data_IF_988855212540
#
_entry.id   IF_988855212540
#
_cell.length_a   1.000
_cell.length_b   1.000
_cell.length_c   1.000
_cell.angle_alpha   90.00
_cell.angle_beta   90.00
_cell.angle_gamma   90.00
#
_symmetry.space_group_name_H-M   'P 1'
#
loop_
_entity.id
_entity.type
_entity.pdbx_description
1 polymer ?
#
# COMPACT_ATOMS: atom_id res chain seq x y z
N UNK A 1 -11.28 3.90 -5.24
CA UNK A 1 -12.37 3.25 -4.45
C UNK A 1 -11.26 3.26 -3.33
N UNK A 2 -11.83 3.49 -1.99
CA UNK A 2 -11.53 3.50 -0.75
C UNK A 2 -11.71 1.49 0.02
N UNK A 3 -12.82 1.32 -0.44
CA UNK A 3 -13.30 -0.28 0.00
C UNK A 3 -13.94 -0.66 -1.57
N UNK A 4 -14.05 -2.12 -1.36
CA UNK A 4 -14.64 -2.97 -2.10
C UNK A 4 -16.02 -3.27 -1.25
N UNK A 5 -16.88 -2.04 -1.11
CA UNK A 5 -18.01 -2.09 -0.47
C UNK A 5 -18.93 -1.45 -1.18
N UNK A 6 -20.68 -2.33 -1.27
CA UNK A 6 -21.79 -1.73 -1.83
C UNK A 6 -21.59 -1.87 -3.35
N UNK A 7 -21.88 -1.21 -4.01
CA UNK A 7 -21.27 -1.16 -5.70
C UNK A 7 -20.72 -0.77 -6.42
N UNK A 8 -19.47 -1.24 -5.82
CA UNK A 8 -17.79 -0.94 -6.16
C UNK A 8 -17.71 -0.85 -8.08
N UNK A 9 -18.43 -1.84 -8.33
CA UNK A 9 -18.50 -1.58 -9.99
C UNK A 9 -18.98 -0.13 -10.75
N UNK A 10 -20.06 -0.23 -10.33
CA UNK A 10 -20.75 1.32 -10.15
C UNK A 10 -20.34 2.27 -10.15
N UNK A 11 -19.39 2.33 -8.72
CA UNK A 11 -18.69 3.81 -8.25
C UNK A 11 -17.14 3.31 -9.30
N UNK A 12 -16.78 2.59 -9.60
CA UNK A 12 -15.85 2.58 -10.54
C UNK A 12 -15.58 2.80 -11.67
N UNK A 13 -17.00 2.79 -12.73
CA UNK A 13 -17.73 3.49 -13.95
C UNK A 13 -17.76 5.22 -13.98
N UNK A 14 -18.28 5.54 -12.31
CA UNK A 14 -18.31 7.18 -12.05
C UNK A 14 -16.84 7.67 -12.07
N UNK A 15 -16.16 6.62 -11.96
CA UNK A 15 -14.38 7.25 -11.51
C UNK A 15 -13.59 7.44 -12.60
N UNK A 16 -14.16 6.70 -13.97
CA UNK A 16 -13.81 5.99 -15.34
C UNK A 16 -14.51 7.49 -15.99
N UNK A 17 -15.72 7.91 -15.79
CA UNK A 17 -16.49 9.03 -16.39
C UNK A 17 -15.47 10.41 -15.77
N UNK A 18 -15.10 10.79 -14.62
CA UNK A 18 -14.33 11.22 -13.91
C UNK A 18 -12.77 11.69 -14.74
N UNK A 19 -12.27 10.55 -15.26
CA UNK A 19 -10.79 10.11 -15.76
C UNK A 19 -10.99 11.10 -16.93
N UNK A 20 -12.37 10.29 -18.06
CA UNK A 20 -12.78 10.56 -19.04
C UNK A 20 -13.35 12.75 -19.66
N UNK A 21 -13.58 12.74 -18.40
CA UNK A 21 -13.94 14.29 -18.14
C UNK A 21 -12.39 15.06 -17.84
N UNK A 22 -11.63 14.34 -17.64
CA UNK A 22 -10.07 15.55 -17.13
C UNK A 22 -10.18 15.81 -15.53
N UNK A 23 -11.21 15.71 -15.12
CA UNK A 23 -11.49 15.67 -13.29
C UNK A 23 -10.38 15.18 -12.50
N UNK A 24 -9.93 13.75 -13.21
CA UNK A 24 -8.62 12.97 -12.54
C UNK A 24 -7.88 12.67 -13.45
N UNK A 25 -6.56 12.31 -12.92
CA UNK A 25 -5.49 11.92 -13.83
C UNK A 25 -5.01 10.76 -14.15
N UNK A 26 -6.00 9.96 -13.03
CA UNK A 26 -5.34 8.36 -12.51
C UNK A 26 -6.55 8.30 -11.60
N UNK A 27 -6.75 6.53 -11.59
CA UNK A 27 -7.54 5.97 -10.96
C UNK A 27 -7.27 4.84 -9.90
N UNK A 28 -7.73 4.45 -9.21
CA UNK A 28 -6.94 3.17 -8.57
C UNK A 28 -7.77 2.81 -7.11
N UNK A 29 -7.28 1.60 -6.92
CA UNK A 29 -8.46 0.76 -6.11
C UNK A 29 -7.49 0.81 -4.49
N UNK A 30 -8.34 0.21 -3.40
CA UNK A 30 -7.58 0.47 -2.28
C UNK A 30 -8.37 -0.74 -1.50
N UNK A 31 -8.06 -1.87 -0.70
CA UNK A 31 -8.38 -3.10 -0.63
C UNK A 31 -8.97 -3.97 -1.27
N UNK A 32 -8.66 -4.14 -2.27
CA UNK A 32 -9.73 -5.24 -2.95
C UNK A 32 -8.67 -6.18 -3.11
N UNK A 33 -9.75 -8.02 -2.94
CA UNK A 33 -8.74 -8.87 -3.08
C UNK A 33 -8.59 -8.81 -4.80
N UNK A 34 -7.48 -10.45 -5.00
CA UNK A 34 -7.36 -10.05 -6.66
C UNK A 34 -8.64 -10.66 -7.42
N UNK A 35 -9.69 -11.57 -6.88
CA UNK A 35 -11.01 -11.62 -7.58
C UNK A 35 -11.30 -10.30 -7.80
N UNK A 36 -11.81 -9.33 -6.87
CA UNK A 36 -12.29 -8.23 -7.28
C UNK A 36 -11.69 -7.34 -8.38
N UNK A 37 -10.33 -7.10 -8.17
CA UNK A 37 -9.53 -6.28 -9.14
C UNK A 37 -9.94 -7.38 -10.76
N UNK A 38 -9.97 -8.75 -10.74
CA UNK A 38 -10.60 -9.18 -11.99
C UNK A 38 -11.47 -8.70 -12.73
N UNK A 39 -12.63 -8.61 -11.71
CA UNK A 39 -14.06 -8.38 -11.80
C UNK A 39 -13.88 -6.80 -12.27
N UNK A 40 -13.27 -5.52 -11.74
CA UNK A 40 -13.04 -4.52 -12.30
C UNK A 40 -11.90 -4.42 -13.99
N UNK A 41 -10.88 -5.42 -13.63
CA UNK A 41 -10.37 -5.43 -15.06
C UNK A 41 -11.21 -5.73 -16.02
N UNK A 42 -12.17 -7.11 -16.18
CA UNK A 42 -12.98 -7.56 -16.99
C UNK A 42 -13.70 -6.46 -17.44
N UNK A 43 -14.00 -5.27 -16.86
CA UNK A 43 -15.67 -4.40 -17.49
C UNK A 43 -14.71 -3.04 -17.28
N UNK A 44 -13.70 -2.69 -17.04
CA UNK A 44 -12.75 -1.38 -17.54
C UNK A 44 -12.79 -0.90 -18.70
N UNK A 45 -12.50 0.26 -18.94
CA UNK A 45 -12.31 1.00 -19.96
C UNK A 45 -11.20 1.96 -20.04
N UNK A 46 -10.87 1.85 -18.69
CA UNK A 46 -9.53 2.55 -18.10
C UNK A 46 -9.26 1.78 -16.95
N UNK A 47 -7.98 1.27 -16.87
CA UNK A 47 -7.20 0.63 -16.28
C UNK A 47 -7.15 1.41 -14.48
N UNK A 48 -7.25 0.87 -13.31
CA UNK A 48 -6.79 1.38 -12.30
C UNK A 48 -5.18 0.91 -12.14
N UNK A 49 -4.02 2.17 -12.22
CA UNK A 49 -2.81 1.98 -12.08
C UNK A 49 -1.94 2.29 -10.44
N UNK A 50 -3.07 2.03 -9.58
CA UNK A 50 -2.44 1.57 -8.38
C UNK A 50 -3.15 0.68 -7.86
N UNK A 51 -3.22 -0.07 -6.83
CA UNK A 51 -3.83 -0.88 -5.38
C UNK A 51 -3.27 -0.50 -4.11
N UNK A 52 -3.51 0.13 -3.52
CA UNK A 52 -3.44 0.94 -2.26
C UNK A 52 -4.24 -0.48 -1.18
N UNK A 53 -2.92 -1.10 -0.46
CA UNK A 53 -3.12 -2.11 0.32
C UNK A 53 -1.93 -2.28 1.40
N UNK A 54 -2.12 -2.97 2.42
CA UNK A 54 -1.36 -3.48 3.29
C UNK A 54 -0.32 -4.15 3.18
N UNK A 55 1.23 -3.97 3.15
CA UNK A 55 2.32 -4.13 2.67
C UNK A 55 2.70 -3.58 3.73
N UNK A 56 3.65 -4.95 4.58
CA UNK A 56 4.75 -4.40 5.25
C UNK A 56 5.68 -5.90 5.49
N UNK A 57 6.79 -5.88 5.95
CA UNK A 57 7.91 -7.13 5.83
C UNK A 57 7.36 -8.40 6.57
N UNK A 58 5.70 -8.67 7.52
CA UNK A 58 5.38 -9.50 8.08
C UNK A 58 4.42 -9.71 6.76
N UNK A 59 3.83 -9.03 5.81
CA UNK A 59 3.07 -9.18 5.29
C UNK A 59 3.23 -8.55 3.64
N UNK A 60 3.68 -9.50 2.97
CA UNK A 60 4.42 -8.72 1.87
C UNK A 60 3.51 -8.93 0.51
N UNK A 61 2.56 -9.53 0.51
CA UNK A 61 1.20 -9.93 -0.57
C UNK A 61 2.04 -9.88 -1.83
N UNK A 62 2.98 -11.12 -2.12
CA UNK A 62 3.96 -11.51 -2.77
C UNK A 62 2.77 -12.52 -4.35
N UNK A 63 2.05 -13.12 -4.18
CA UNK A 63 1.34 -13.22 -5.15
C UNK A 63 0.43 -12.62 -5.94
N UNK A 64 -0.38 -11.68 -5.07
CA UNK A 64 -0.88 -10.35 -5.66
C UNK A 64 -0.08 -9.48 -5.99
N UNK A 65 0.94 -9.23 -5.60
CA UNK A 65 2.48 -8.46 -6.24
C UNK A 65 2.05 -8.54 -7.82
N UNK A 66 3.04 -10.14 -8.00
CA UNK A 66 3.21 -10.39 -8.93
C UNK A 66 2.42 -10.75 -9.87
N UNK A 67 0.76 -11.25 -9.88
CA UNK A 67 -0.37 -10.73 -10.64
C UNK A 67 -0.72 -9.13 -11.13
N UNK A 68 -0.80 -8.41 -9.73
CA UNK A 68 -0.38 -6.85 -10.46
C UNK A 68 0.45 -5.77 -11.22
N UNK A 69 2.36 -6.69 -11.10
CA UNK A 69 2.98 -6.36 -11.77
C UNK A 69 2.49 -6.97 -12.88
N UNK A 70 1.87 -7.82 -13.80
CA UNK A 70 1.41 -8.40 -15.11
C UNK A 70 0.51 -7.43 -16.05
N UNK A 71 -0.44 -6.53 -14.59
CA UNK A 71 -1.33 -5.91 -15.16
C UNK A 71 -1.13 -4.40 -15.01
N UNK A 72 0.38 -4.14 -15.06
CA UNK A 72 0.75 -2.85 -15.05
C UNK A 72 0.38 -2.34 -13.67
N UNK A 73 -0.22 -2.72 -12.39
CA UNK A 73 -0.63 -1.63 -11.48
C UNK A 73 0.61 -1.65 -10.68
N UNK A 74 0.81 -1.14 -10.12
CA UNK A 74 1.37 -0.73 -8.67
C UNK A 74 1.06 -0.45 -7.28
N UNK A 75 1.59 -1.44 -6.24
CA UNK A 75 1.33 -1.53 -5.17
C UNK A 75 1.69 0.37 -4.57
N UNK A 76 0.54 0.61 -3.51
CA UNK A 76 0.67 1.58 -2.62
C UNK A 76 0.84 1.27 -1.20
N UNK A 77 1.55 1.13 -0.54
CA UNK A 77 1.68 0.29 0.69
C UNK A 77 1.01 1.13 1.92
N UNK A 78 -0.21 0.97 2.36
CA UNK A 78 -0.57 1.50 3.89
C UNK A 78 0.35 0.63 5.04
N UNK A 79 0.07 1.05 6.16
CA UNK A 79 0.83 1.00 7.23
C UNK A 79 2.53 -0.10 6.87
N UNK A 80 3.22 0.75 6.63
CA UNK A 80 4.36 0.72 5.53
C UNK A 80 5.26 -0.36 6.61
N UNK A 81 5.15 0.43 7.94
CA UNK A 81 5.95 0.41 8.80
C UNK A 81 5.21 -0.94 10.11
N UNK A 82 4.09 -1.30 9.89
CA UNK A 82 3.55 -2.14 10.54
C UNK A 82 2.46 -1.46 11.45
N UNK A 83 1.73 -0.60 11.09
CA UNK A 83 0.85 -0.23 12.13
C UNK A 83 1.81 0.36 13.07
N UNK A 84 2.83 0.66 13.58
CA UNK A 84 3.45 1.15 14.70
C UNK A 84 3.92 -0.10 15.39
N UNK A 85 3.87 -1.62 15.15
CA UNK A 85 4.25 -2.64 15.77
C UNK A 85 5.86 -2.30 16.13
N UNK A 86 6.61 -2.38 17.32
CA UNK A 86 7.83 -2.05 17.82
C UNK A 86 8.29 -3.33 17.68
N UNK A 87 8.09 -4.37 17.59
CA UNK A 87 8.69 -5.40 17.54
C UNK A 87 9.44 -5.14 15.80
N UNK A 88 8.50 -5.69 14.79
CA UNK A 88 8.84 -5.46 13.81
C UNK A 88 10.45 -4.34 13.61
N UNK A 89 9.88 -3.23 14.05
CA UNK A 89 11.15 -2.16 14.05
C UNK A 89 12.49 -2.64 15.08
N UNK A 90 12.31 -2.95 15.46
CA UNK A 90 13.47 -3.56 16.72
C UNK A 90 13.85 -4.99 16.33
N UNK A 91 13.38 -5.70 15.51
CA UNK A 91 13.83 -6.63 14.27
C UNK A 91 15.44 -6.72 14.22
N UNK A 92 16.16 -7.47 14.71
CA UNK A 92 17.82 -7.35 14.88
C UNK A 92 18.54 -7.46 13.33
N UNK A 93 17.62 -7.94 11.89
CA UNK A 93 17.82 -7.66 10.71
C UNK A 93 17.73 -6.36 10.16
N UNK A 94 16.87 -5.11 10.49
CA UNK A 94 17.00 -4.36 10.26
C UNK A 94 17.43 -3.24 11.05
N UNK A 95 17.95 -3.78 12.60
CA UNK A 95 18.85 -3.04 13.45
C UNK A 95 20.13 -3.04 12.71
N UNK A 96 20.57 -4.03 12.62
CA UNK A 96 21.88 -4.25 11.70
C UNK A 96 22.06 -3.93 10.35
N UNK A 97 20.77 -3.46 9.43
CA UNK A 97 20.89 -3.15 8.15
C UNK A 97 21.24 -1.28 8.50
N UNK A 98 20.89 -1.25 9.86
CA UNK A 98 20.61 0.53 10.23
C UNK A 98 21.81 0.84 10.38
N UNK A 99 22.77 0.44 10.99
CA UNK A 99 24.03 0.37 11.94
C UNK A 99 24.35 0.46 10.30
N UNK A 100 24.73 -0.48 9.22
CA UNK A 100 25.53 -0.75 8.28
C UNK A 100 25.36 0.27 7.16
N UNK A 101 23.88 1.05 6.89
CA UNK A 101 23.92 1.91 6.09
C UNK A 101 23.56 3.41 6.41
N UNK A 102 24.02 3.66 8.21
CA UNK A 102 24.17 5.06 8.86
C UNK A 102 22.40 5.50 9.23
N UNK A 103 21.17 4.11 8.84
CA UNK A 103 20.04 4.41 8.81
C UNK A 103 19.20 4.40 10.61
N UNK A 104 17.99 4.78 10.06
CA UNK A 104 16.58 4.15 11.39
C UNK A 104 16.16 2.54 10.91
N UNK A 105 16.20 1.83 11.28
CA UNK A 105 15.00 0.75 11.21
C UNK A 105 13.82 0.98 10.30
N UNK A 106 13.15 2.08 10.63
CA UNK A 106 12.27 2.96 9.59
C UNK A 106 12.26 3.43 8.39
N UNK A 107 13.31 4.21 8.08
CA UNK A 107 14.23 3.73 6.77
C UNK A 107 14.61 2.62 6.18
N UNK A 108 15.15 1.94 6.64
CA UNK A 108 15.62 0.57 5.90
C UNK A 108 14.34 -0.04 5.32
N UNK A 109 13.05 0.07 6.01
CA UNK A 109 12.02 -1.05 5.84
C UNK A 109 11.19 -0.41 5.00
N UNK A 110 11.37 1.77 4.76
CA UNK A 110 10.75 2.13 3.77
C UNK A 110 11.67 1.86 2.57
N UNK A 111 12.81 2.46 2.35
CA UNK A 111 13.58 1.79 1.44
C UNK A 111 13.74 0.06 0.65
N UNK A 112 13.39 -0.76 1.50
CA UNK A 112 12.99 -2.01 1.26
C UNK A 112 11.64 -1.79 -0.09
N UNK A 113 10.73 -0.79 0.86
CA UNK A 113 9.49 -0.66 0.05
C UNK A 113 9.62 -0.31 -1.42
N UNK A 114 11.04 1.01 -1.47
CA UNK A 114 10.82 1.35 -2.99
C UNK A 114 11.36 0.54 -3.67
N UNK A 115 12.68 -0.23 -3.32
CA UNK A 115 13.51 -0.76 -4.00
C UNK A 115 12.40 -1.95 -4.52
N UNK A 116 11.84 -2.61 -3.92
CA UNK A 116 10.53 -3.38 -4.03
C UNK A 116 9.74 -3.03 -5.73
N UNK A 117 9.65 -1.92 -5.37
CA UNK A 117 8.40 -1.42 -6.51
C UNK A 117 7.31 -0.75 -5.92
N UNK A 118 6.78 -0.70 -4.82
CA UNK A 118 5.72 -0.18 -3.97
C UNK A 118 6.35 1.46 -3.76
N UNK A 119 4.94 2.10 -4.04
CA UNK A 119 4.83 3.06 -3.55
C UNK A 119 4.83 3.22 -1.70
N UNK A 120 5.38 4.15 -0.83
CA UNK A 120 5.27 4.56 0.57
C UNK A 120 4.30 5.79 0.88
N UNK A 121 3.63 5.80 1.71
CA UNK A 121 3.13 6.28 2.41
C UNK A 121 3.09 6.80 3.82
N UNK A 122 3.93 6.86 4.44
CA UNK A 122 4.16 6.98 5.84
C UNK A 122 3.85 8.10 6.64
N UNK A 123 2.81 8.02 7.46
CA UNK A 123 2.67 9.05 8.27
C UNK A 123 3.14 9.56 9.77
N UNK A 124 3.71 10.83 9.79
CA UNK A 124 4.28 11.65 10.90
C UNK A 124 3.94 12.58 11.39
N UNK A 125 3.65 12.59 12.30
CA UNK A 125 3.51 14.27 13.40
C UNK A 125 5.28 14.65 13.65
N UNK A 126 5.69 13.70 13.80
CA UNK A 126 7.73 14.67 14.62
C UNK A 126 7.98 15.10 13.11
N UNK A 127 8.51 16.10 13.21
CA UNK A 127 8.96 16.70 11.76
C UNK A 127 10.63 15.93 11.21
N UNK A 128 11.15 15.83 12.44
CA UNK A 128 11.85 14.83 12.37
C UNK A 128 11.71 13.42 11.47
N UNK A 129 10.86 12.95 11.97
CA UNK A 129 9.99 11.46 11.53
C UNK A 129 10.32 11.55 10.26
N UNK A 130 9.50 12.95 10.25
CA UNK A 130 9.00 13.82 8.10
C UNK A 130 10.61 13.74 7.14
N UNK A 131 11.41 14.42 7.93
CA UNK A 131 12.73 14.55 7.46
C UNK A 131 13.53 13.12 7.07
N UNK A 132 13.38 12.17 8.03
CA UNK A 132 13.91 10.87 8.03
C UNK A 132 12.96 10.04 7.07
N UNK A 133 11.26 10.28 6.74
CA UNK A 133 11.16 9.55 5.69
C UNK A 133 11.29 9.95 4.79
N UNK A 134 11.88 11.00 4.41
CA UNK A 134 12.39 11.25 2.53
C UNK A 134 14.08 10.89 2.73
N UNK A 135 15.02 10.87 3.66
CA UNK A 135 15.97 10.91 3.23
C UNK A 135 16.25 8.72 3.09
N UNK A 136 15.87 8.52 2.36
CA UNK A 136 16.14 7.28 1.82
C UNK A 136 16.27 6.54 0.55
N UNK A 137 17.18 7.99 -0.37
CA UNK A 137 17.69 8.02 -1.76
C UNK A 137 19.14 7.54 -1.67
N UNK A 138 20.03 7.32 -0.47
CA UNK A 138 21.64 7.83 -0.86
C UNK A 138 22.45 6.59 -0.48
N UNK A 139 21.28 4.92 -0.24
CA UNK A 139 21.77 3.77 -0.37
C UNK A 139 20.88 2.81 -0.93
N UNK A 140 21.29 1.81 -1.03
CA UNK A 140 21.02 0.40 -1.77
C UNK A 140 20.89 -1.26 -1.24
N UNK A 141 19.95 -1.46 -0.71
CA UNK A 141 19.94 -2.85 -0.03
C UNK A 141 20.76 -3.44 -1.31
N UNK A 142 21.28 -4.76 -0.86
CA UNK A 142 22.11 -5.68 -2.03
C UNK A 142 21.20 -6.70 -1.65
N UNK A 143 20.97 -7.08 -2.84
CA UNK A 143 20.22 -8.63 -3.71
C UNK A 143 19.84 -9.82 -2.14
N UNK A 144 21.11 -10.20 -1.29
CA UNK A 144 20.78 -10.61 -0.24
C UNK A 144 20.22 -10.26 0.42
N UNK A 145 20.61 -9.19 1.22
CA UNK A 145 19.42 -8.58 2.13
C UNK A 145 17.98 -8.22 1.86
N UNK A 146 17.52 -8.41 0.74
CA UNK A 146 16.20 -7.92 0.28
C UNK A 146 15.83 -9.33 0.01
N UNK A 147 16.29 -10.65 0.19
CA UNK A 147 16.42 -12.26 0.26
C UNK A 147 16.32 -12.42 1.38
N UNK A 148 16.65 -11.97 2.65
CA UNK A 148 16.63 -11.75 4.21
C UNK A 148 15.29 -11.11 4.25
N UNK A 149 14.91 -10.18 3.93
CA UNK A 149 13.79 -9.52 4.40
C UNK A 149 12.19 -9.98 3.50
N UNK A 150 12.97 -10.86 2.52
CA UNK A 150 11.78 -11.44 1.51
C UNK A 150 11.42 -12.45 2.60
N UNK A 151 11.92 -13.88 3.28
CA UNK A 151 11.69 -14.73 4.52
C UNK A 151 11.10 -14.17 5.79
N UNK A 152 11.38 -12.96 5.73
CA UNK A 152 10.43 -12.59 7.38
C UNK A 152 8.78 -12.81 6.65
N UNK A 153 8.32 -12.67 5.81
CA UNK A 153 6.76 -12.56 5.52
C UNK A 153 6.10 -14.14 6.41
N UNK A 154 5.44 -13.22 7.37
CA UNK A 154 4.61 -14.17 7.90
C UNK A 154 3.34 -14.48 7.56
N UNK A 155 2.51 -14.08 6.60
CA UNK A 155 1.69 -13.69 6.09
C UNK A 155 0.34 -13.09 6.95
N UNK A 156 0.85 -12.06 8.31
CA UNK A 156 0.07 -11.80 9.34
C UNK A 156 -0.59 -10.52 8.78
N UNK A 157 -1.85 -10.48 8.78
CA UNK A 157 -2.28 -8.53 8.66
C UNK A 157 -2.56 -8.32 10.39
N UNK A 158 -2.44 -6.90 9.89
CA UNK A 158 -2.95 -5.78 11.46
C UNK A 158 -4.20 -5.49 11.19
N UNK A 159 -4.88 -5.77 9.61
CA UNK A 159 -6.26 -5.02 9.06
C UNK A 159 -6.53 -6.32 8.81
N UNK A 160 -8.52 -6.49 8.96
CA UNK A 160 -8.97 -7.41 8.22
C UNK A 160 -10.46 -6.79 8.16
N UNK A 161 -10.75 -6.51 7.10
CA UNK A 161 -11.86 -6.09 6.48
C UNK A 161 -13.51 -7.24 6.73
N UNK A 162 -14.21 -7.22 7.72
CA UNK A 162 -15.54 -8.25 7.70
C UNK A 162 -16.46 -7.58 7.26
N UNK A 163 -17.20 -8.49 6.65
CA UNK A 163 -18.43 -8.39 6.21
C UNK A 163 -18.90 -7.08 6.63
N UNK A 164 -19.43 -6.82 8.12
CA UNK A 164 -19.72 -6.25 9.15
C UNK A 164 -19.21 -4.43 8.87
N UNK A 165 -18.13 -4.77 8.13
CA UNK A 165 -17.27 -3.40 8.56
C UNK A 165 -17.41 -3.17 6.99
N UNK A 166 -17.78 -4.14 5.76
CA UNK A 166 -18.21 -3.70 4.85
C UNK A 166 -19.82 -3.03 4.02
N UNK A 167 -20.25 -3.34 5.40
CA UNK A 167 -21.66 -2.97 4.94
C UNK A 167 -21.80 -1.58 5.53
N UNK A 168 -20.91 -1.55 6.58
CA UNK A 168 -20.78 -0.06 7.38
C UNK A 168 -20.14 0.86 6.36
N UNK A 169 -19.16 0.77 5.57
CA UNK A 169 -18.60 1.67 4.85
C UNK A 169 -19.72 1.90 3.19
N UNK A 170 -20.37 0.68 3.19
CA UNK A 170 -21.42 0.58 1.94
C UNK A 170 -22.34 1.89 2.39
N UNK A 171 -22.70 1.91 4.04
CA UNK A 171 -23.79 2.76 4.09
C UNK A 171 -23.22 4.52 4.56
N UNK A 172 -22.32 4.60 4.31
CA UNK A 172 -21.58 5.75 4.86
C UNK A 172 -21.88 6.88 3.88
N UNK A 173 -22.44 7.62 4.04
CA UNK A 173 -22.44 8.91 3.26
C UNK A 173 -21.71 10.33 3.53
N UNK A 174 -20.61 10.28 3.43
CA UNK A 174 -20.41 11.38 3.50
C UNK A 174 -19.87 12.82 3.59
N UNK A 175 -20.37 13.83 4.48
CA UNK A 175 -20.68 15.57 4.28
C UNK A 175 -19.84 15.68 3.50
N UNK A 176 -20.07 15.94 2.24
CA UNK A 176 -19.14 16.33 0.95
C UNK A 176 -19.12 17.87 1.15
N UNK A 177 -20.43 18.14 1.02
CA UNK A 177 -20.84 19.84 0.80
C UNK A 177 -20.18 20.48 2.10
N UNK A 178 -20.04 19.74 3.42
CA UNK A 178 -19.14 20.54 4.45
C UNK A 178 -18.25 20.54 4.84
N UNK A 179 -16.84 19.94 3.46
CA UNK A 179 -15.54 19.94 3.58
C UNK A 179 -15.15 20.83 2.79
N UNK A 180 -15.03 22.11 4.00
CA UNK A 180 -14.78 23.58 3.30
C UNK A 180 -12.79 23.14 3.12
#
# INVERSE_FOLDING_TARGET
IHQPAGNYIAGYKLMEKAYKEGKVKAIGLSNFSQSQIREILDICEVKPVVLQTEVHPYYQEKKLKDYLKKEGIVIQAWYPLGHGDKALLEEPLFQELGKKYGKSSAQIILHWHIQAGNIVIPGSKSPAHIQDNFDLFDFSLTAWEMAQISIMDKNVRYYTSTPELLQRYAAMVPPVDEQK
#
